data_IF_243955827696
#
_entry.id   IF_243955827696
#
_cell.length_a   1.000
_cell.length_b   1.000
_cell.length_c   1.000
_cell.angle_alpha   90.00
_cell.angle_beta   90.00
_cell.angle_gamma   90.00
#
_symmetry.space_group_name_H-M   'P 1'
#
loop_
_entity.id
_entity.type
_entity.pdbx_description
1 polymer ?
#
# COMPACT_ATOMS: atom_id res chain seq x y z
N UNK A 1 -23.02 31.58 -25.71
CA UNK A 1 -22.64 32.45 -24.53
C UNK A 1 -22.96 31.22 -23.41
N UNK A 2 -22.05 30.53 -22.58
CA UNK A 2 -22.34 30.04 -21.52
C UNK A 2 -21.40 30.35 -20.59
N UNK A 3 -22.17 30.90 -19.74
CA UNK A 3 -20.81 31.34 -18.18
C UNK A 3 -21.41 30.43 -16.89
N UNK A 4 -20.29 30.43 -16.35
CA UNK A 4 -20.82 29.78 -14.59
C UNK A 4 -20.68 28.58 -14.68
N UNK A 5 -19.19 27.66 -13.47
CA UNK A 5 -19.41 27.81 -12.53
C UNK A 5 -18.36 28.04 -11.87
N UNK A 6 -18.10 29.05 -11.03
CA UNK A 6 -16.61 29.29 -10.27
C UNK A 6 -16.13 28.19 -9.58
N UNK A 7 -15.42 27.17 -10.12
CA UNK A 7 -14.63 26.58 -8.97
C UNK A 7 -13.93 27.14 -8.10
N UNK A 8 -15.19 26.81 -6.51
CA UNK A 8 -14.08 27.07 -5.40
C UNK A 8 -12.99 26.18 -5.13
N UNK A 9 -11.80 26.17 -5.74
CA UNK A 9 -10.23 25.71 -5.40
C UNK A 9 -10.53 25.37 -4.14
N UNK A 10 -11.34 24.23 -3.45
CA UNK A 10 -11.37 23.61 -2.16
C UNK A 10 -9.39 23.16 -2.04
N UNK A 11 -8.85 23.76 -1.28
CA UNK A 11 -7.31 23.09 -1.17
C UNK A 11 -7.38 22.29 0.33
N UNK A 12 -6.92 21.22 0.18
CA UNK A 12 -6.83 20.02 0.98
C UNK A 12 -5.13 20.27 1.97
N UNK A 13 -4.88 20.52 2.97
CA UNK A 13 -3.48 19.98 3.82
C UNK A 13 -3.94 18.00 3.13
N UNK A 14 -2.81 18.02 3.36
CA UNK A 14 -2.55 15.84 3.41
C UNK A 14 -3.14 15.16 4.27
N UNK A 15 -3.31 15.50 5.47
CA UNK A 15 -3.94 14.97 6.28
C UNK A 15 -5.21 15.11 6.04
N UNK A 16 -5.67 16.68 5.77
CA UNK A 16 -7.20 16.64 5.41
C UNK A 16 -7.87 15.76 4.54
N UNK A 17 -7.14 16.07 3.17
CA UNK A 17 -7.35 15.14 2.55
C UNK A 17 -7.22 13.42 2.72
N UNK A 18 -6.25 12.85 3.34
CA UNK A 18 -6.44 11.72 3.64
C UNK A 18 -7.32 10.77 4.75
N UNK A 19 -8.01 12.09 5.57
CA UNK A 19 -8.74 11.91 6.49
C UNK A 19 -10.43 11.55 5.82
N UNK A 20 -10.75 12.87 4.83
CA UNK A 20 -11.92 12.69 3.69
C UNK A 20 -11.99 11.67 2.82
N UNK A 21 -11.21 10.81 2.70
CA UNK A 21 -11.40 9.82 1.84
C UNK A 21 -10.89 8.12 3.00
N UNK A 22 -11.05 8.33 4.01
CA UNK A 22 -10.39 7.28 5.31
C UNK A 22 -8.84 6.44 4.84
N UNK A 23 -8.40 7.57 4.39
CA UNK A 23 -6.79 6.61 4.04
C UNK A 23 -5.82 7.71 5.08
N UNK A 24 -4.26 6.77 5.31
CA UNK A 24 -3.41 7.45 5.83
C UNK A 24 -2.58 8.47 4.86
N UNK A 25 -1.91 9.64 5.29
CA UNK A 25 -1.18 10.50 4.81
C UNK A 25 -0.07 9.92 4.37
N UNK A 26 0.15 8.62 4.67
CA UNK A 26 1.56 7.65 4.23
C UNK A 26 0.97 6.71 2.60
N UNK A 27 -0.13 6.75 2.78
CA UNK A 27 -0.88 5.89 1.85
C UNK A 27 -1.18 6.67 0.58
N UNK A 28 -1.12 8.21 0.66
CA UNK A 28 -1.11 9.57 -0.20
C UNK A 28 -0.22 9.43 -1.08
N UNK A 29 0.91 9.81 0.27
CA UNK A 29 2.38 9.45 -0.43
C UNK A 29 2.84 8.74 -1.49
N UNK A 30 2.63 7.50 -1.21
CA UNK A 30 2.51 6.23 -1.86
C UNK A 30 2.02 6.32 -3.21
N UNK A 31 1.12 6.87 -3.11
CA UNK A 31 -0.12 7.19 -4.03
C UNK A 31 0.80 7.88 -5.43
N UNK A 32 1.05 8.97 -4.73
CA UNK A 32 1.79 10.04 -5.90
C UNK A 32 3.27 9.37 -6.28
N UNK A 33 4.11 8.58 -5.52
CA UNK A 33 5.27 8.36 -5.82
C UNK A 33 4.98 7.10 -6.86
N UNK A 34 4.22 6.16 -6.67
CA UNK A 34 3.88 5.13 -8.15
C UNK A 34 2.99 6.18 -9.13
N UNK A 35 2.62 7.45 -9.11
CA UNK A 35 2.00 7.82 -10.17
C UNK A 35 0.80 7.51 -10.62
N UNK A 36 -0.52 6.87 -9.05
CA UNK A 36 -1.78 7.25 -9.05
C UNK A 36 -1.81 8.46 -9.18
N UNK A 37 -1.74 9.45 -8.57
CA UNK A 37 -1.81 10.50 -8.19
C UNK A 37 -1.09 11.68 -8.80
N UNK A 38 -1.24 12.72 -9.37
CA UNK A 38 -0.69 13.81 -9.95
C UNK A 38 0.18 14.22 -8.67
N UNK A 39 1.52 14.84 -9.08
CA UNK A 39 2.55 15.43 -8.26
C UNK A 39 1.80 17.08 -7.89
N UNK A 40 1.84 16.91 -6.67
CA UNK A 40 1.21 18.08 -5.68
C UNK A 40 2.20 19.29 -6.80
N UNK A 41 1.52 20.58 -6.53
CA UNK A 41 2.14 22.05 -6.87
C UNK A 41 3.42 21.87 -6.53
N UNK A 42 3.59 22.10 -4.96
CA UNK A 42 4.79 21.88 -4.18
C UNK A 42 5.08 21.24 -3.47
N UNK A 43 6.55 21.23 -2.93
CA UNK A 43 6.64 19.99 -2.33
C UNK A 43 7.52 20.65 -0.95
N UNK A 44 6.67 20.67 0.24
CA UNK A 44 6.99 20.82 1.49
C UNK A 44 5.69 20.69 2.85
N UNK A 45 6.56 21.54 3.78
CA UNK A 45 5.13 21.49 4.97
C UNK A 45 3.55 21.70 4.28
N UNK A 46 4.02 23.15 3.52
CA UNK A 46 2.78 23.38 2.82
C UNK A 46 2.17 22.72 1.82
N UNK A 47 2.71 21.68 1.37
CA UNK A 47 1.66 21.43 0.20
C UNK A 47 0.83 21.11 0.34
N UNK A 48 -0.36 21.97 -0.49
CA UNK A 48 -1.54 21.70 -0.90
C UNK A 48 -2.50 20.82 -1.89
N UNK A 49 -3.24 20.46 -2.04
CA UNK A 49 -3.88 19.09 -2.78
C UNK A 49 -5.51 19.71 -3.86
N UNK A 50 -5.56 20.01 -4.46
CA UNK A 50 -6.44 20.63 -5.30
C UNK A 50 -7.81 18.90 -5.06
N UNK A 51 -9.11 20.03 -5.56
CA UNK A 51 -10.04 19.08 -6.11
C UNK A 51 -9.91 17.22 -6.80
N UNK A 52 -8.69 17.82 -7.71
CA UNK A 52 -8.52 16.09 -8.42
C UNK A 52 -8.08 15.11 -7.89
N UNK A 53 -7.11 15.73 -6.52
CA UNK A 53 -6.18 14.78 -5.94
C UNK A 53 -7.41 14.01 -5.04
N UNK A 54 -8.86 14.57 -4.34
CA UNK A 54 -9.49 13.97 -3.43
C UNK A 54 -10.48 13.43 -4.61
N UNK A 55 -11.02 13.26 -6.16
CA UNK A 55 -11.35 12.58 -7.20
C UNK A 55 -10.51 11.64 -7.29
N UNK A 56 -9.93 11.68 -7.52
CA UNK A 56 -8.74 10.00 -7.83
C UNK A 56 -8.66 9.85 -7.07
N UNK A 57 -8.64 9.93 -5.86
CA UNK A 57 -8.44 9.11 -4.42
C UNK A 57 -9.68 8.06 -4.05
N UNK A 58 -10.92 9.17 -4.04
CA UNK A 58 -12.04 8.00 -4.33
C UNK A 58 -12.50 7.09 -5.54
N UNK A 59 -12.07 8.08 -7.05
CA UNK A 59 -12.08 6.43 -7.58
C UNK A 59 -11.33 5.54 -7.22
N UNK A 60 -9.89 5.32 -6.78
CA UNK A 60 -8.89 4.47 -6.52
C UNK A 60 -9.77 3.25 -5.76
N UNK A 61 -10.38 4.35 -4.53
CA UNK A 61 -11.32 3.29 -3.33
C UNK A 61 -12.23 2.82 -3.97
N UNK A 62 -13.39 3.13 -5.02
CA UNK A 62 -14.15 2.53 -5.74
C UNK A 62 -13.56 1.69 -7.29
N UNK A 63 -12.19 1.42 -7.62
CA UNK A 63 -11.80 0.00 -8.11
C UNK A 63 -11.29 -0.75 -7.22
N UNK A 64 -10.45 -0.52 -5.97
CA UNK A 64 -9.98 -1.21 -5.05
C UNK A 64 -11.43 -2.19 -4.61
N UNK A 65 -12.44 -1.60 -4.41
CA UNK A 65 -14.02 -2.75 -4.15
C UNK A 65 -14.16 -3.30 -4.85
N UNK A 66 -13.65 -3.17 -6.25
CA UNK A 66 -13.82 -4.25 -7.04
C UNK A 66 -12.71 -4.89 -7.24
N UNK A 67 -11.60 -5.19 -6.53
CA UNK A 67 -10.66 -6.32 -6.67
C UNK A 67 -9.62 -5.76 -7.69
N UNK A 68 -9.60 -4.45 -8.01
CA UNK A 68 -8.36 -4.31 -9.14
C UNK A 68 -6.81 -4.25 -8.33
N UNK A 69 -5.94 -4.70 -9.00
CA UNK A 69 -4.28 -4.52 -8.60
C UNK A 69 -4.12 -3.21 -8.70
N UNK A 70 -3.37 -2.65 -8.06
CA UNK A 70 -3.02 -0.95 -8.37
C UNK A 70 -2.56 -0.62 -9.56
N UNK A 71 -1.35 -1.59 -10.17
CA UNK A 71 -1.36 -1.15 -11.72
C UNK A 71 -2.31 -1.05 -12.42
N UNK A 72 -3.54 -2.15 -12.63
CA UNK A 72 -4.77 -2.05 -13.44
C UNK A 72 -5.12 -0.77 -13.37
N UNK A 73 -5.39 -0.26 -11.95
CA UNK A 73 -6.15 0.97 -11.30
C UNK A 73 -5.51 2.23 -11.66
N UNK A 74 -4.14 2.17 -12.19
CA UNK A 74 -3.08 3.43 -12.72
C UNK A 74 -3.28 3.35 -13.97
N UNK A 75 -3.50 2.17 -14.98
CA UNK A 75 -3.97 2.65 -16.20
C UNK A 75 -5.30 2.92 -16.61
N UNK A 76 -6.10 2.21 -16.03
CA UNK A 76 -8.02 2.62 -15.70
C UNK A 76 -7.74 3.97 -15.61
N UNK A 77 -6.81 5.02 -14.21
CA UNK A 77 -7.24 6.17 -14.21
C UNK A 77 -6.80 7.23 -15.27
N UNK A 78 -5.92 6.59 -16.09
CA UNK A 78 -5.18 7.39 -16.85
C UNK A 78 -6.05 7.10 -18.30
N UNK A 79 -6.60 6.70 -18.50
CA UNK A 79 -7.81 6.60 -19.77
C UNK A 79 -9.51 7.18 -19.55
N UNK A 80 -9.46 7.55 -17.87
CA UNK A 80 -10.49 7.76 -17.45
C UNK A 80 -10.82 9.40 -18.37
N UNK A 81 -12.01 9.98 -18.71
CA UNK A 81 -12.20 11.23 -18.88
C UNK A 81 -12.38 12.24 -17.23
N UNK A 82 -12.28 13.50 -17.20
CA UNK A 82 -12.73 13.99 -15.76
C UNK A 82 -13.64 13.71 -15.88
N UNK A 83 -15.12 13.60 -16.47
CA UNK A 83 -16.23 13.25 -16.03
C UNK A 83 -16.34 11.71 -15.69
N UNK A 84 -15.98 11.03 -16.29
CA UNK A 84 -15.78 9.36 -15.65
C UNK A 84 -15.45 9.61 -14.72
N UNK A 85 -14.24 9.94 -14.29
CA UNK A 85 -13.60 9.96 -12.76
C UNK A 85 -14.10 10.56 -11.96
N UNK A 86 -15.38 11.62 -12.29
CA UNK A 86 -16.17 12.08 -11.20
C UNK A 86 -17.24 11.37 -10.90
N UNK A 87 -17.93 10.18 -11.86
CA UNK A 87 -18.49 9.68 -11.96
C UNK A 87 -18.40 8.32 -11.14
N UNK A 88 -17.31 7.98 -11.31
CA UNK A 88 -16.48 6.68 -10.64
C UNK A 88 -16.55 7.38 -8.61
N UNK A 89 -15.83 8.70 -8.49
CA UNK A 89 -15.70 9.39 -6.80
C UNK A 89 -16.58 9.21 -6.51
N UNK A 90 -18.16 9.59 -7.57
CA UNK A 90 -19.59 9.68 -6.76
C UNK A 90 -20.07 8.34 -6.65
N UNK A 91 -19.93 7.51 -7.29
CA UNK A 91 -20.36 6.01 -7.07
C UNK A 91 -19.95 5.94 -5.85
N UNK A 92 -20.60 5.23 -4.75
CA UNK A 92 -20.35 4.83 -3.63
C UNK A 92 -19.14 3.57 -3.70
N UNK A 93 -18.33 3.68 -2.85
CA UNK A 93 -17.11 2.35 -2.74
C UNK A 93 -18.60 1.35 -1.90
N UNK A 94 -18.87 0.55 -2.65
CA UNK A 94 -19.75 -0.81 -2.07
C UNK A 94 -18.56 -0.93 -1.07
N UNK A 95 -18.62 -1.31 0.42
CA UNK A 95 -17.30 -1.00 1.64
C UNK A 95 -15.81 -1.95 1.18
N UNK A 96 -15.57 -1.26 1.50
CA UNK A 96 -14.26 -2.35 1.65
C UNK A 96 -13.72 -3.40 2.38
N UNK A 97 -13.01 -4.11 2.20
CA UNK A 97 -12.68 -4.94 3.32
C UNK A 97 -11.30 -3.75 3.59
N UNK A 98 -11.42 -4.38 5.39
CA UNK A 98 -10.51 -3.65 6.39
C UNK A 98 -9.14 -3.73 5.72
N UNK A 99 -8.38 -2.59 5.20
CA UNK A 99 -6.88 -2.80 5.14
C UNK A 99 -6.61 -2.99 6.97
N UNK A 100 -5.56 -4.45 6.87
CA UNK A 100 -4.84 -4.28 7.91
C UNK A 100 -3.81 -3.12 7.64
N UNK A 101 -4.18 -1.80 8.73
CA UNK A 101 -3.53 -0.90 9.88
C UNK A 101 -2.51 -2.16 9.93
N UNK A 102 -0.91 -2.62 9.91
CA UNK A 102 -0.65 -2.56 10.77
C UNK A 102 -0.50 -1.67 11.93
N UNK A 103 -0.91 -1.99 12.98
CA UNK A 103 -0.87 -1.09 14.25
C UNK A 103 0.27 -1.70 15.22
N UNK A 104 1.21 -0.61 15.10
CA UNK A 104 2.67 -1.12 15.96
C UNK A 104 1.80 -1.64 17.05
N UNK A 105 2.80 -2.78 17.56
CA UNK A 105 2.66 -3.42 18.78
C UNK A 105 3.07 -2.41 19.89
N UNK A 106 2.67 -1.39 20.44
CA UNK A 106 2.92 -0.87 22.48
C UNK A 106 2.91 -2.40 23.03
N UNK A 107 3.89 -2.90 24.27
CA UNK A 107 3.71 -4.21 24.90
C UNK A 107 3.26 -4.24 26.15
N UNK A 108 2.01 -4.43 26.23
CA UNK A 108 1.94 -4.71 27.54
C UNK A 108 1.55 -6.19 27.94
N UNK A 109 1.89 -6.74 29.37
CA UNK A 109 1.83 -8.20 28.95
C UNK A 109 0.51 -9.17 29.04
N UNK A 110 0.45 -9.94 28.62
CA UNK A 110 -0.31 -10.98 28.93
C UNK A 110 -0.55 -12.45 29.23
N UNK A 111 -0.19 -13.12 30.02
CA UNK A 111 -0.11 -14.57 29.55
C UNK A 111 -1.52 -15.28 29.25
N UNK A 112 -1.23 -16.39 28.99
CA UNK A 112 -1.92 -17.15 28.01
C UNK A 112 -3.38 -18.42 28.96
N UNK A 113 -4.48 -18.55 28.57
CA UNK A 113 -4.92 -20.14 28.01
C UNK A 113 -4.84 -20.64 27.31
N UNK A 114 -4.03 -21.66 26.84
CA UNK A 114 -4.36 -23.18 26.21
C UNK A 114 -5.49 -23.52 26.65
N UNK A 115 -6.14 -24.47 25.44
CA UNK A 115 -5.94 -25.24 24.01
C UNK A 115 -7.24 -25.82 23.22
N UNK A 116 -6.93 -25.92 21.87
CA UNK A 116 -7.81 -27.17 20.79
C UNK A 116 -8.69 -26.17 19.85
N UNK A 117 -8.70 -26.20 18.76
CA UNK A 117 -7.43 -26.79 17.44
C UNK A 117 -8.17 -26.16 16.00
N UNK A 118 -7.63 -26.60 15.31
CA UNK A 118 -6.65 -27.40 14.21
C UNK A 118 -5.30 -26.21 14.10
N UNK A 119 -3.81 -26.68 14.38
CA UNK A 119 -3.06 -26.50 14.16
C UNK A 119 -2.65 -25.96 12.18
N UNK A 120 -2.62 -24.66 12.03
CA UNK A 120 -1.92 -24.10 10.99
C UNK A 120 -0.41 -23.66 11.58
N UNK A 121 0.46 -24.76 11.32
CA UNK A 121 1.60 -25.08 11.86
C UNK A 121 2.27 -23.20 12.17
N UNK A 122 2.53 -22.42 13.11
CA UNK A 122 3.39 -21.14 12.93
C UNK A 122 4.05 -21.46 11.46
N UNK A 123 4.43 -20.13 10.71
CA UNK A 123 4.70 -20.42 9.42
C UNK A 123 6.52 -19.80 10.32
N UNK A 124 7.15 -20.61 11.00
CA UNK A 124 8.49 -20.08 11.04
C UNK A 124 9.42 -19.89 10.45
N UNK A 125 9.47 -18.33 10.28
CA UNK A 125 10.90 -18.02 9.14
C UNK A 125 12.23 -17.55 9.74
N UNK A 126 13.12 -18.67 8.97
CA UNK A 126 14.79 -18.76 9.43
C UNK A 126 15.23 -17.63 8.73
N UNK A 127 15.51 -16.70 9.43
CA UNK A 127 16.72 -15.65 9.14
C UNK A 127 18.30 -15.71 8.91
N UNK A 128 18.76 -15.80 8.01
CA UNK A 128 20.20 -15.78 7.78
C UNK A 128 21.09 -14.92 7.48
N UNK A 129 21.70 -13.57 8.23
CA UNK A 129 22.74 -12.99 7.39
C UNK A 129 23.72 -13.63 6.79
N UNK A 130 23.50 -12.64 5.51
CA UNK A 130 24.49 -13.91 4.61
C UNK A 130 25.93 -12.28 4.16
N UNK A 131 25.76 -11.00 4.57
CA UNK A 131 26.48 -10.07 4.63
C UNK A 131 25.99 -8.70 5.31
N UNK A 132 26.89 -7.91 5.64
CA UNK A 132 26.27 -6.56 6.76
C UNK A 132 25.77 -5.75 5.95
N UNK A 133 23.90 -6.00 6.44
CA UNK A 133 22.80 -4.92 5.82
C UNK A 133 21.96 -5.99 4.82
N UNK A 134 22.27 -7.24 4.75
CA UNK A 134 22.07 -8.42 3.19
C UNK A 134 21.11 -9.97 4.49
N UNK A 135 20.17 -9.95 4.14
CA UNK A 135 19.19 -10.93 5.00
C UNK A 135 19.06 -11.81 4.18
N UNK A 136 18.63 -13.14 4.17
CA UNK A 136 17.82 -14.24 3.65
C UNK A 136 17.00 -15.02 4.40
N UNK A 137 15.39 -14.55 4.04
CA UNK A 137 14.33 -15.23 4.93
C UNK A 137 14.06 -16.86 4.17
N UNK A 138 13.78 -17.61 5.02
CA UNK A 138 13.36 -19.10 4.29
C UNK A 138 12.16 -18.98 5.30
N UNK A 139 11.02 -19.57 4.75
CA UNK A 139 9.89 -20.02 5.57
C UNK A 139 10.05 -21.80 5.82
N UNK A 140 10.19 -22.27 7.05
CA UNK A 140 10.41 -23.87 7.46
C UNK A 140 8.95 -24.43 6.71
N UNK A 141 8.19 -23.84 6.01
CA UNK A 141 7.17 -24.53 5.06
C UNK A 141 7.90 -24.60 3.62
N UNK A 142 9.18 -24.19 3.38
CA UNK A 142 9.50 -24.17 1.95
C UNK A 142 9.48 -25.14 1.36
N UNK A 143 9.05 -25.69 0.30
CA UNK A 143 9.27 -26.78 -0.70
C UNK A 143 10.77 -26.98 -0.24
N UNK A 144 11.14 -28.50 -0.78
CA UNK A 144 12.57 -28.97 -1.00
C UNK A 144 13.74 -28.39 -2.28
N UNK A 145 12.45 -27.88 -3.48
CA UNK A 145 13.26 -27.24 -4.46
C UNK A 145 13.81 -25.75 -3.84
N UNK A 146 12.61 -24.77 -3.11
CA UNK A 146 13.33 -23.57 -2.66
C UNK A 146 14.45 -24.00 -1.57
N UNK A 147 14.33 -24.82 -0.90
CA UNK A 147 15.13 -25.02 0.58
C UNK A 147 16.38 -25.40 -0.13
N UNK A 148 16.53 -25.90 -1.47
CA UNK A 148 17.67 -26.36 -1.91
C UNK A 148 18.43 -25.28 -2.55
N UNK A 149 17.62 -24.27 -3.03
CA UNK A 149 18.17 -22.47 -4.04
C UNK A 149 18.47 -22.33 -2.56
N UNK A 150 17.92 -21.51 -1.64
CA UNK A 150 18.62 -20.87 -0.37
C UNK A 150 20.44 -21.78 0.02
N UNK A 151 19.96 -22.54 -0.04
CA UNK A 151 21.16 -23.85 0.25
C UNK A 151 22.76 -23.21 -0.14
N UNK A 152 22.32 -23.53 -1.26
CA UNK A 152 23.27 -23.45 -2.51
C UNK A 152 23.38 -21.71 -2.52
N UNK A 153 22.40 -20.82 -2.66
CA UNK A 153 22.77 -18.75 -2.38
C UNK A 153 23.63 -18.83 -1.22
N UNK A 154 23.38 -19.63 -0.09
CA UNK A 154 24.40 -19.19 0.91
C UNK A 154 25.85 -19.51 0.93
N UNK A 155 26.10 -21.04 0.35
CA UNK A 155 27.18 -21.79 -0.43
C UNK A 155 28.14 -20.90 -1.43
N UNK A 156 27.51 -20.18 -2.19
CA UNK A 156 28.15 -19.08 -3.03
C UNK A 156 28.62 -18.09 -2.40
N UNK A 157 28.08 -17.08 -1.72
CA UNK A 157 27.90 -16.07 -0.99
C UNK A 157 29.31 -16.47 0.01
N UNK A 158 29.75 -17.45 1.22
CA UNK A 158 30.59 -17.80 1.71
C UNK A 158 31.49 -18.30 0.73
N UNK A 159 31.75 -18.82 -0.17
CA UNK A 159 32.71 -18.94 -1.13
C UNK A 159 33.04 -17.70 -1.38
N UNK A 160 32.79 -16.75 -1.88
CA UNK A 160 32.84 -15.18 -1.94
C UNK A 160 33.62 -14.28 -1.06
N UNK A 161 33.59 -14.68 -0.39
CA UNK A 161 33.87 -13.92 1.60
C UNK A 161 35.63 -15.10 1.64
N UNK A 162 36.10 -16.23 1.24
CA UNK A 162 36.93 -16.17 1.81
C UNK A 162 38.34 -15.75 0.80
N UNK A 163 38.12 -15.02 -0.17
CA UNK A 163 38.88 -14.90 -1.63
C UNK A 163 39.36 -13.56 -1.83
#
# INVERSE_FOLDING_TARGET
>A
MFVSQAKTSREWKLSELAEAVGVTPRTVRYYVQRGLLPAPPFKGPDTVYGEEHLLRLKAIRVLQARFLPLDAIQVELARLTPEALQALAEAEPSAPPPVPSPAAPAPAPVSPPESAAPSAAPTSWRRWELAPGLELHLADTADAKTRALAEHLRALLQQSQER
#
